data_IF_175700245156
#
_entry.id   IF_175700245156
#
_cell.length_a   1.000
_cell.length_b   1.000
_cell.length_c   1.000
_cell.angle_alpha   90.00
_cell.angle_beta   90.00
_cell.angle_gamma   90.00
#
_symmetry.space_group_name_H-M   'P 1'
#
loop_
_entity.id
_entity.type
_entity.pdbx_description
1 polymer ?
#
# COMPACT_ATOMS: atom_id res chain seq x y z
N UNK A 1 -0.04 -16.69 9.75
CA UNK A 1 0.01 -15.50 8.68
C UNK A 1 2.12 -14.98 8.92
N UNK A 2 1.90 -14.85 10.14
CA UNK A 2 3.06 -14.33 10.82
C UNK A 2 4.63 -15.53 11.08
N UNK A 3 3.80 -16.92 10.68
CA UNK A 3 5.15 -17.75 10.40
C UNK A 3 5.41 -18.26 8.86
N UNK A 4 4.40 -17.54 7.89
CA UNK A 4 4.73 -17.72 6.70
C UNK A 4 5.26 -16.44 6.14
N UNK A 5 4.96 -15.12 6.58
CA UNK A 5 6.09 -14.06 6.20
C UNK A 5 7.67 -14.43 6.76
N UNK A 6 7.82 -14.82 7.71
CA UNK A 6 9.11 -15.32 8.46
C UNK A 6 9.59 -16.75 7.59
N UNK A 7 8.80 -17.31 7.35
CA UNK A 7 9.59 -18.22 6.12
C UNK A 7 10.03 -17.26 4.82
N UNK A 8 8.87 -17.63 4.02
CA UNK A 8 8.96 -16.51 2.82
C UNK A 8 8.18 -15.12 2.79
N UNK A 9 8.86 -14.16 2.52
CA UNK A 9 8.12 -12.70 2.49
C UNK A 9 7.16 -13.10 1.10
N UNK A 10 7.84 -13.23 0.31
CA UNK A 10 7.80 -13.59 -1.03
C UNK A 10 6.38 -14.31 -1.24
N UNK A 11 6.63 -15.06 -0.67
CA UNK A 11 5.31 -16.50 -0.80
C UNK A 11 3.99 -15.51 -0.05
N UNK A 12 4.05 -15.37 0.86
CA UNK A 12 3.41 -14.59 2.10
C UNK A 12 2.52 -13.30 1.05
N UNK A 13 3.32 -12.46 0.77
CA UNK A 13 2.56 -11.75 -0.13
C UNK A 13 1.88 -12.02 -1.29
N UNK A 14 2.22 -13.18 -2.07
CA UNK A 14 1.58 -13.59 -3.31
C UNK A 14 0.23 -14.11 -2.72
N UNK A 15 0.31 -14.83 -1.88
CA UNK A 15 -1.01 -15.92 -1.22
C UNK A 15 -1.73 -14.74 -0.63
N UNK A 16 -1.58 -13.67 0.56
CA UNK A 16 -2.30 -13.19 1.17
C UNK A 16 -2.77 -11.94 0.13
N UNK A 17 -2.00 -11.68 -0.62
CA UNK A 17 -2.72 -10.35 -1.67
C UNK A 17 -3.99 -11.22 -2.50
N UNK A 18 -3.83 -12.08 -3.00
CA UNK A 18 -4.54 -12.68 -3.91
C UNK A 18 -5.89 -12.85 -2.69
N UNK A 19 -5.85 -14.18 -1.77
CA UNK A 19 -6.68 -14.83 -1.11
C UNK A 19 -7.07 -13.90 -0.04
N UNK A 20 -6.38 -13.15 0.94
CA UNK A 20 -7.16 -12.49 2.02
C UNK A 20 -7.67 -10.84 1.74
N UNK A 21 -6.69 -9.80 0.34
CA UNK A 21 -7.15 -8.85 0.42
C UNK A 21 -8.40 -8.84 -0.93
N UNK A 22 -7.87 -9.37 -2.10
CA UNK A 22 -8.66 -9.19 -2.95
C UNK A 22 -10.04 -10.65 -3.01
N UNK A 23 -10.04 -11.39 -1.81
CA UNK A 23 -11.48 -12.42 -1.45
C UNK A 23 -11.88 -11.18 -0.38
N UNK A 24 -11.19 -10.66 0.26
CA UNK A 24 -12.01 -9.30 1.10
C UNK A 24 -13.13 -8.86 0.44
N UNK A 25 -12.24 -8.27 -0.54
CA UNK A 25 -12.84 -7.17 -1.80
C UNK A 25 -14.32 -7.83 -2.42
N UNK A 26 -13.78 -8.78 -3.15
CA UNK A 26 -15.01 -9.70 -3.91
C UNK A 26 -16.08 -9.76 -3.04
N UNK A 27 -15.91 -10.73 -1.59
CA UNK A 27 -16.67 -10.98 -0.81
C UNK A 27 -17.83 -9.97 -0.24
N UNK A 28 -16.85 -8.83 0.07
CA UNK A 28 -17.44 -7.39 0.70
C UNK A 28 -18.64 -6.69 -0.34
N UNK A 29 -18.23 -6.35 -1.63
CA UNK A 29 -18.33 -5.74 -2.87
C UNK A 29 -19.20 -6.77 -3.62
N UNK A 30 -19.22 -7.88 -3.27
CA UNK A 30 -20.13 -8.63 -4.37
C UNK A 30 -21.59 -8.38 -4.27
N UNK A 31 -22.19 -7.80 -5.55
CA UNK A 31 -23.88 -7.57 -5.24
C UNK A 31 -24.56 -8.78 -6.08
N UNK A 32 -23.91 -9.63 -6.09
CA UNK A 32 -24.67 -11.38 -6.76
C UNK A 32 -23.89 -12.46 -6.56
N UNK A 33 -24.47 -13.32 -6.38
CA UNK A 33 -24.11 -14.88 -6.29
C UNK A 33 -23.49 -15.16 -7.53
N UNK A 34 -23.13 -14.32 -7.96
CA UNK A 34 -22.23 -14.76 -10.08
C UNK A 34 -20.79 -14.43 -9.31
N UNK A 35 -20.21 -13.80 -8.13
CA UNK A 35 -19.01 -13.25 -7.68
C UNK A 35 -18.62 -14.71 -6.62
N UNK A 36 -19.62 -15.48 -6.39
CA UNK A 36 -19.10 -16.63 -5.73
C UNK A 36 -18.03 -17.34 -6.65
N UNK A 37 -17.81 -17.37 -8.13
CA UNK A 37 -17.34 -18.05 -9.11
C UNK A 37 -15.89 -17.70 -9.03
N UNK A 38 -15.85 -16.25 -8.72
CA UNK A 38 -14.36 -15.57 -8.75
C UNK A 38 -13.89 -15.90 -6.93
N UNK A 39 -14.84 -16.37 -5.79
CA UNK A 39 -13.94 -16.78 -4.82
C UNK A 39 -13.21 -18.15 -4.92
N UNK A 40 -13.96 -18.78 -4.86
CA UNK A 40 -13.62 -20.13 -4.67
C UNK A 40 -12.26 -20.39 -5.66
N UNK A 41 -12.02 -20.59 -6.43
CA UNK A 41 -11.00 -20.26 -7.02
C UNK A 41 -9.71 -19.48 -6.37
N UNK A 42 -10.05 -18.44 -6.18
CA UNK A 42 -8.95 -18.09 -5.28
C UNK A 42 -8.57 -18.59 -3.67
N UNK A 43 -9.71 -18.41 -2.96
CA UNK A 43 -9.13 -19.37 -1.67
C UNK A 43 -9.16 -21.03 -2.29
N UNK A 44 -8.81 -21.46 -3.09
CA UNK A 44 -8.56 -22.70 -3.39
C UNK A 44 -7.39 -22.71 -4.17
N UNK A 45 -6.43 -21.51 -4.40
CA UNK A 45 -5.58 -21.01 -5.36
C UNK A 45 -5.32 -21.66 -5.94
N UNK A 46 -6.25 -21.99 -7.10
CA UNK A 46 -6.37 -22.34 -8.59
C UNK A 46 -6.25 -21.06 -9.16
N UNK A 47 -6.09 -20.26 -8.52
CA UNK A 47 -6.65 -18.96 -9.54
C UNK A 47 -5.87 -18.05 -8.45
N UNK A 48 -4.97 -17.08 -9.34
CA UNK A 48 -4.64 -16.09 -8.68
C UNK A 48 -4.67 -14.41 -8.82
N UNK A 49 -5.05 -13.49 -7.64
CA UNK A 49 -5.73 -12.52 -8.05
C UNK A 49 -4.72 -11.06 -7.94
N UNK A 50 -4.32 -10.11 -8.24
CA UNK A 50 -4.06 -8.63 -7.63
C UNK A 50 -5.19 -7.69 -7.37
N UNK A 51 -4.79 -6.80 -6.63
CA UNK A 51 -5.09 -5.71 -6.39
C UNK A 51 -4.84 -3.95 -7.28
N UNK A 52 -5.03 -3.88 -7.98
CA UNK A 52 -4.55 -2.84 -8.91
C UNK A 52 -4.94 -1.56 -8.91
N UNK A 53 -4.67 -0.92 -8.15
CA UNK A 53 -4.89 0.55 -7.48
C UNK A 53 -3.69 2.12 -8.51
N UNK A 54 -2.19 1.35 -8.13
CA UNK A 54 -1.46 2.60 -8.68
C UNK A 54 -1.16 2.39 -10.12
N UNK A 55 -1.39 3.87 -10.64
CA UNK A 55 -1.17 3.94 -12.13
C UNK A 55 0.32 4.74 -11.89
N UNK A 56 1.37 4.37 -13.11
CA UNK A 56 2.77 5.27 -13.43
C UNK A 56 2.67 6.97 -12.89
N UNK A 57 1.73 7.32 -13.13
CA UNK A 57 1.85 8.75 -12.69
C UNK A 57 1.18 9.32 -11.74
N UNK A 58 0.28 8.11 -10.65
CA UNK A 58 -0.39 8.40 -9.37
C UNK A 58 -0.75 7.75 -8.71
N UNK A 59 -0.34 7.67 -7.34
CA UNK A 59 -0.18 6.59 -6.08
C UNK A 59 -0.63 7.55 -5.01
N UNK A 60 -0.09 7.98 -3.95
CA UNK A 60 -0.78 8.28 -2.82
C UNK A 60 -1.89 9.50 -3.11
N UNK A 61 -2.07 9.87 -4.55
CA UNK A 61 -2.85 11.01 -4.30
C UNK A 61 -3.62 10.13 -5.95
N UNK A 62 -4.77 9.49 -5.22
CA UNK A 62 -5.39 8.75 -6.03
C UNK A 62 -6.79 9.49 -6.88
N UNK A 63 -7.06 10.43 -6.36
CA UNK A 63 -8.00 11.28 -6.69
C UNK A 63 -7.28 11.37 -8.15
N UNK A 64 -6.10 11.41 -8.72
CA UNK A 64 -5.36 11.60 -10.04
C UNK A 64 -5.18 10.68 -10.83
N UNK A 65 -5.88 9.20 -10.52
CA UNK A 65 -5.97 8.18 -10.93
C UNK A 65 -6.48 8.21 -12.15
N UNK A 66 -6.62 7.79 -13.70
CA UNK A 66 -6.89 7.85 -14.98
C UNK A 66 -7.80 6.56 -15.62
N UNK A 67 -7.29 5.36 -15.21
CA UNK A 67 -7.88 4.56 -15.55
C UNK A 67 -9.39 4.10 -15.56
N UNK A 68 -10.26 4.34 -16.57
CA UNK A 68 -11.31 4.46 -16.51
C UNK A 68 -12.32 3.30 -17.35
N UNK A 69 -13.31 3.11 -17.09
CA UNK A 69 -14.56 2.37 -16.90
C UNK A 69 -15.98 3.19 -17.91
N UNK A 70 -15.69 2.41 -19.49
CA UNK A 70 -16.83 3.15 -20.24
C UNK A 70 -17.85 2.30 -20.62
N UNK A 71 -18.86 2.69 -20.97
CA UNK A 71 -19.79 1.69 -21.55
C UNK A 71 -19.37 1.62 -23.26
N UNK A 72 -19.49 0.28 -23.15
CA UNK A 72 -18.97 0.24 -25.10
C UNK A 72 -19.65 0.52 -26.26
N UNK A 73 -21.04 0.90 -26.31
CA UNK A 73 -21.67 1.92 -26.82
C UNK A 73 -22.81 0.66 -28.31
N UNK A 74 -22.40 -0.56 -27.82
CA UNK A 74 -22.94 -1.53 -28.20
C UNK A 74 -24.39 -2.42 -27.42
N UNK A 75 -25.29 -2.95 -28.61
CA UNK A 75 -26.52 -3.22 -27.76
C UNK A 75 -25.81 -4.49 -26.91
N UNK A 76 -25.86 -4.82 -25.91
CA UNK A 76 -25.18 -6.21 -25.17
C UNK A 76 -24.96 -6.15 -23.53
N UNK A 77 -24.82 -4.74 -23.49
CA UNK A 77 -24.57 -4.69 -21.57
C UNK A 77 -23.22 -4.51 -21.48
N UNK A 78 -21.92 -4.13 -22.28
CA UNK A 78 -20.17 -4.67 -21.85
C UNK A 78 -19.97 -3.21 -21.94
N UNK A 79 -19.74 -2.90 -20.62
CA UNK A 79 -18.31 -2.00 -20.14
C UNK A 79 -16.93 -2.15 -20.57
N UNK A 80 -16.46 -1.35 -20.85
CA UNK A 80 -14.70 -1.47 -21.46
C UNK A 80 -13.82 -0.94 -20.29
N UNK A 81 -12.89 -1.20 -20.13
CA UNK A 81 -11.81 -0.52 -19.19
C UNK A 81 -10.61 -0.21 -20.04
N UNK A 82 -9.75 0.77 -20.31
CA UNK A 82 -8.66 1.53 -20.43
C UNK A 82 -8.02 2.01 -19.35
N UNK A 83 -6.49 2.07 -19.28
CA UNK A 83 -5.61 2.52 -18.57
C UNK A 83 -4.82 1.40 -18.47
N UNK A 84 -3.31 2.06 -17.65
CA UNK A 84 -2.18 1.43 -17.05
C UNK A 84 -2.55 1.21 -15.80
N UNK A 85 -2.13 -0.15 -14.89
CA UNK A 85 -1.80 -0.33 -13.79
C UNK A 85 -0.56 -0.19 -13.61
N UNK A 86 0.43 0.11 -12.44
CA UNK A 86 1.92 -0.43 -12.82
C UNK A 86 2.33 -0.47 -10.87
N UNK A 87 3.23 -1.40 -10.36
CA UNK A 87 3.86 -1.55 -9.37
C UNK A 87 2.48 -2.50 -8.73
N UNK A 88 1.96 -3.25 -9.20
CA UNK A 88 0.63 -4.28 -9.23
C UNK A 88 1.64 -5.78 -8.50
N UNK A 89 1.11 -6.20 -7.48
CA UNK A 89 1.71 -7.42 -6.55
C UNK A 89 0.75 -8.56 -7.70
N UNK A 90 1.72 -9.78 -7.56
CA UNK A 90 0.98 -10.50 -9.00
C UNK A 90 0.47 -10.15 -10.22
N UNK A 91 0.54 -9.04 -10.60
CA UNK A 91 0.16 -8.43 -11.86
C UNK A 91 0.48 -9.42 -13.17
N UNK A 92 2.15 -9.83 -13.17
CA UNK A 92 2.68 -10.51 -13.97
C UNK A 92 2.19 -12.22 -14.07
N UNK A 93 1.44 -12.90 -13.15
CA UNK A 93 0.76 -14.13 -13.20
C UNK A 93 -0.51 -14.06 -12.63
N UNK A 94 -1.24 -13.47 -12.08
CA UNK A 94 -2.71 -12.80 -12.10
C UNK A 94 -3.59 -13.82 -13.01
N UNK A 95 -4.52 -14.33 -13.08
CA UNK A 95 -5.89 -14.39 -13.73
C UNK A 95 -7.03 -13.08 -13.73
N UNK A 96 -6.96 -12.65 -12.24
CA UNK A 96 -7.78 -11.46 -12.02
C UNK A 96 -7.61 -10.50 -11.50
N UNK A 97 -7.72 -9.22 -11.71
CA UNK A 97 -7.61 -8.00 -11.26
C UNK A 97 -8.77 -7.43 -10.67
N UNK A 98 -9.04 -7.08 -9.38
CA UNK A 98 -9.65 -6.26 -8.84
C UNK A 98 -9.14 -5.22 -8.55
N UNK A 99 -9.77 -4.05 -10.05
CA UNK A 99 -8.98 -2.70 -9.98
C UNK A 99 -9.87 -1.27 -9.82
N UNK A 100 -9.34 -0.62 -8.94
CA UNK A 100 -9.75 0.60 -8.55
C UNK A 100 -10.19 1.24 -10.03
N UNK A 101 -11.23 1.96 -10.90
CA UNK A 101 -10.72 2.57 -12.12
C UNK A 101 -12.09 4.07 -11.62
N UNK A 102 -11.88 4.59 -12.94
CA UNK A 102 -13.14 5.99 -12.49
C UNK A 102 -14.41 5.33 -13.18
N UNK A 103 -15.61 5.44 -13.27
CA UNK A 103 -16.53 5.65 -13.91
C UNK A 103 -17.42 6.14 -14.51
N UNK A 104 -17.43 5.85 -15.78
CA UNK A 104 -18.04 7.21 -16.70
C UNK A 104 -19.91 7.13 -16.67
N UNK A 105 -20.23 7.96 -16.11
CA UNK A 105 -21.40 8.21 -15.55
C UNK A 105 -22.59 7.86 -16.90
N UNK A 106 -23.64 7.70 -16.95
CA UNK A 106 -24.35 7.32 -17.86
C UNK A 106 -25.14 8.83 -17.61
N UNK A 107 -26.45 9.27 -18.53
CA UNK A 107 -27.31 10.00 -17.92
C UNK A 107 -28.01 9.61 -17.11
N UNK A 108 -28.31 10.66 -16.61
CA UNK A 108 -29.11 10.47 -15.19
C UNK A 108 -28.45 9.75 -14.11
N UNK A 109 -27.30 8.80 -14.27
CA UNK A 109 -26.50 8.76 -13.27
C UNK A 109 -26.26 8.90 -11.92
N UNK A 110 -26.68 8.66 -11.05
CA UNK A 110 -25.83 9.45 -9.41
C UNK A 110 -25.38 9.23 -8.78
N UNK A 111 -25.20 7.74 -9.74
CA UNK A 111 -24.04 6.76 -8.62
C UNK A 111 -22.68 7.22 -8.12
N UNK A 112 -21.90 6.76 -7.81
CA UNK A 112 -20.05 7.33 -7.60
C UNK A 112 -19.89 7.43 -8.99
N UNK A 113 -18.33 8.19 -8.97
CA UNK A 113 -17.27 8.39 -9.80
C UNK A 113 -16.55 7.14 -9.70
N UNK A 114 -16.24 6.59 -8.54
CA UNK A 114 -15.42 5.13 -8.56
C UNK A 114 -16.20 3.81 -8.57
N UNK A 115 -15.34 3.12 -9.27
CA UNK A 115 -15.85 1.50 -9.23
C UNK A 115 -14.40 0.71 -8.75
N UNK A 116 -15.01 -0.38 -8.77
CA UNK A 116 -14.04 -1.94 -8.42
C UNK A 116 -14.42 -2.59 -9.71
N UNK A 117 -13.77 -2.74 -10.47
CA UNK A 117 -13.87 -3.66 -11.78
C UNK A 117 -13.15 -4.77 -11.49
N UNK A 118 -13.43 -6.05 -11.69
CA UNK A 118 -13.49 -7.36 -11.96
C UNK A 118 -12.95 -7.68 -12.97
N UNK A 119 -11.86 -8.17 -13.55
CA UNK A 119 -11.36 -7.56 -14.91
C UNK A 119 -10.71 -9.50 -14.90
N UNK A 120 -11.16 -10.61 -15.96
CA UNK A 120 -10.13 -11.19 -16.46
C UNK A 120 -9.02 -11.01 -17.13
N UNK A 121 -7.87 -11.26 -16.59
CA UNK A 121 -6.64 -10.93 -17.30
C UNK A 121 -6.03 -11.88 -18.52
N UNK A 122 -6.68 -12.94 -18.80
CA UNK A 122 -6.65 -13.77 -20.46
C UNK A 122 -7.09 -13.24 -20.95
N UNK A 123 -7.96 -12.64 -21.29
CA UNK A 123 -8.49 -12.22 -21.91
C UNK A 123 -8.20 -10.97 -22.81
N UNK A 124 -8.63 -10.59 -24.62
CA UNK A 124 -8.13 -9.63 -25.30
C UNK A 124 -8.01 -8.42 -25.06
N UNK A 125 -7.27 -7.55 -25.29
CA UNK A 125 -7.09 -6.27 -24.32
C UNK A 125 -6.50 -5.95 -23.49
N UNK A 126 -5.87 -7.40 -22.79
CA UNK A 126 -5.13 -6.86 -21.30
C UNK A 126 -3.56 -7.16 -21.92
N UNK A 127 -2.67 -6.54 -21.13
CA UNK A 127 -0.97 -7.24 -21.85
C UNK A 127 -0.85 -6.75 -19.95
N UNK A 128 0.26 -7.97 -19.64
CA UNK A 128 1.04 -8.07 -18.53
C UNK A 128 2.12 -7.56 -18.65
N UNK A 129 3.11 -6.70 -17.31
CA UNK A 129 4.81 -7.19 -17.61
C UNK A 129 5.27 -7.14 -16.35
N UNK A 130 5.91 -7.44 -15.99
CA UNK A 130 7.12 -7.50 -15.22
C UNK A 130 8.02 -6.52 -14.80
N UNK A 131 7.97 -5.96 -14.03
CA UNK A 131 9.32 -4.89 -13.24
C UNK A 131 9.92 -5.37 -12.12
N UNK A 132 11.67 -5.31 -12.65
CA UNK A 132 12.46 -5.94 -11.78
C UNK A 132 12.51 -4.62 -10.15
N UNK A 133 13.01 -5.00 -9.08
CA UNK A 133 12.92 -4.85 -8.01
C UNK A 133 13.59 -5.02 -6.42
N UNK A 134 14.02 -4.09 -5.69
CA UNK A 134 14.81 -4.04 -4.62
C UNK A 134 14.62 -5.41 -3.51
N UNK A 135 13.16 -5.48 -3.47
CA UNK A 135 13.48 -6.79 -2.69
C UNK A 135 12.02 -7.36 -2.41
N UNK A 136 11.84 -8.75 -1.65
CA UNK A 136 10.43 -9.25 -1.89
C UNK A 136 10.58 -10.08 -3.76
N UNK A 137 11.85 -10.25 -3.65
CA UNK A 137 11.93 -10.64 -5.30
C UNK A 137 11.42 -12.57 -5.19
N UNK A 138 10.86 -12.98 -4.60
CA UNK A 138 10.13 -13.64 -4.62
C UNK A 138 8.78 -13.94 -5.04
N UNK A 139 7.97 -12.38 -4.52
CA UNK A 139 6.76 -12.15 -5.58
C UNK A 139 6.84 -11.53 -6.72
N UNK A 140 5.65 -11.85 -7.91
CA UNK A 140 5.60 -11.30 -8.97
C UNK A 140 5.18 -9.72 -8.66
N UNK A 141 6.01 -8.56 -9.41
CA UNK A 141 5.59 -7.45 -9.23
C UNK A 141 5.45 -6.94 -10.48
N UNK A 142 4.11 -5.84 -11.49
CA UNK A 142 4.62 -5.39 -12.44
C UNK A 142 3.71 -4.37 -12.59
N UNK A 143 2.87 -4.62 -14.27
CA UNK A 143 1.75 -3.70 -14.33
C UNK A 143 0.89 -4.23 -15.39
N UNK A 144 0.05 -3.80 -15.72
CA UNK A 144 -1.40 -4.24 -16.53
C UNK A 144 -1.43 -3.13 -17.67
N UNK A 145 -1.47 -3.12 -18.79
CA UNK A 145 -2.32 -2.17 -19.47
C UNK A 145 -3.07 -2.96 -20.17
N UNK A 146 -4.92 -2.32 -19.89
CA UNK A 146 -5.96 -2.36 -20.34
C UNK A 146 -6.07 -1.77 -21.89
N UNK A 147 -6.58 -1.75 -22.78
CA UNK A 147 -6.59 -1.31 -24.30
C UNK A 147 -7.97 -1.79 -24.31
N UNK A 148 -9.39 -1.36 -24.30
CA UNK A 148 -10.65 -1.36 -24.41
C UNK A 148 -10.95 -2.85 -23.70
N UNK A 149 -10.42 -3.46 -22.65
CA UNK A 149 -11.03 -4.78 -22.80
C UNK A 149 -12.27 -4.65 -22.21
N UNK A 150 -12.92 -5.71 -22.19
CA UNK A 150 -14.30 -6.07 -21.54
C UNK A 150 -14.43 -6.28 -20.29
N UNK A 151 -15.45 -5.58 -19.83
CA UNK A 151 -16.20 -5.81 -18.21
C UNK A 151 -17.20 -6.51 -18.23
N UNK A 152 -17.83 -7.29 -17.63
CA UNK A 152 -19.26 -7.37 -17.20
C UNK A 152 -19.77 -6.12 -16.71
N UNK A 153 -21.22 -6.09 -16.54
CA UNK A 153 -22.09 -5.07 -15.82
C UNK A 153 -21.77 -5.33 -14.40
N UNK A 154 -22.32 -6.75 -14.24
CA UNK A 154 -22.08 -7.33 -12.92
C UNK A 154 -20.97 -7.10 -12.27
N UNK A 155 -19.57 -7.18 -12.89
CA UNK A 155 -18.36 -6.86 -12.30
C UNK A 155 -17.87 -5.66 -12.16
N UNK A 156 -18.63 -4.60 -12.64
CA UNK A 156 -18.21 -3.20 -12.15
C UNK A 156 -19.27 -2.62 -10.78
N UNK A 157 -19.00 -2.74 -10.11
CA UNK A 157 -19.18 -1.92 -8.66
C UNK A 157 -18.54 -1.20 -8.53
N UNK A 158 -20.34 0.21 -8.57
CA UNK A 158 -20.17 1.53 -8.21
C UNK A 158 -19.49 1.47 -6.62
N UNK A 159 -19.17 2.29 -5.70
CA UNK A 159 -18.06 2.49 -4.89
C UNK A 159 -17.84 3.80 -4.58
N UNK A 160 -18.40 4.11 -3.76
CA UNK A 160 -17.75 5.60 -2.77
C UNK A 160 -16.13 6.08 -2.46
N UNK A 161 -15.74 6.37 -3.55
CA UNK A 161 -13.99 6.75 -2.83
C UNK A 161 -13.82 7.95 -2.58
N UNK A 162 -13.11 8.44 -1.24
CA UNK A 162 -12.47 9.00 -0.46
C UNK A 162 -11.21 8.96 -0.56
N UNK A 163 -10.19 9.13 -0.59
CA UNK A 163 -9.23 9.13 -0.47
C UNK A 163 -8.36 8.82 1.06
N UNK A 164 -9.32 9.20 2.03
CA UNK A 164 -8.87 8.80 3.33
C UNK A 164 -10.27 9.06 3.90
N UNK A 165 -11.30 8.47 3.28
CA UNK A 165 -12.55 8.71 4.01
C UNK A 165 -13.72 7.24 3.24
N UNK A 166 -15.06 6.59 4.22
CA UNK A 166 -15.79 5.58 3.71
C UNK A 166 -15.18 4.17 3.38
N UNK A 167 -16.22 3.25 3.14
CA UNK A 167 -16.27 1.98 3.78
C UNK A 167 -14.92 1.49 2.75
N UNK A 168 -14.57 1.54 1.77
CA UNK A 168 -13.47 1.50 1.05
C UNK A 168 -12.11 1.36 1.61
N UNK A 169 -11.90 2.29 2.34
CA UNK A 169 -10.93 3.02 3.09
C UNK A 169 -10.69 1.85 4.23
N UNK A 170 -11.89 1.66 4.72
CA UNK A 170 -11.97 0.17 6.31
C UNK A 170 -11.28 -1.25 5.39
N UNK A 171 -11.79 -1.34 3.95
CA UNK A 171 -11.34 -2.18 3.36
C UNK A 171 -9.76 -2.31 2.95
N UNK A 172 -9.41 -1.44 2.53
CA UNK A 172 -7.79 -1.15 2.29
C UNK A 172 -7.03 -1.20 3.50
N UNK A 173 -7.38 -0.71 4.90
CA UNK A 173 -6.52 -0.68 5.95
C UNK A 173 -6.56 -2.30 6.21
N UNK A 174 -7.06 -2.70 5.48
CA UNK A 174 -6.66 -4.50 5.92
C UNK A 174 -5.04 -5.04 5.12
N UNK A 175 -5.05 -4.22 4.03
CA UNK A 175 -3.65 -4.65 3.34
C UNK A 175 -2.71 -4.13 4.36
N UNK A 176 -2.44 -2.77 4.65
CA UNK A 176 -2.11 -2.38 5.68
C UNK A 176 -1.76 -3.08 6.98
N UNK A 177 -2.59 -3.82 7.54
CA UNK A 177 -2.32 -5.50 8.29
C UNK A 177 -1.58 -6.22 7.99
N UNK A 178 -1.86 -6.84 6.57
CA UNK A 178 -1.33 -7.55 5.82
C UNK A 178 0.48 -6.98 5.70
N UNK A 179 0.59 -5.92 5.43
CA UNK A 179 2.36 -5.41 5.62
C UNK A 179 2.69 -5.51 6.94
N UNK A 180 1.92 -4.88 7.79
CA UNK A 180 2.60 -4.67 9.07
C UNK A 180 3.76 -6.21 9.43
N UNK A 181 2.45 -7.47 9.28
CA UNK A 181 2.76 -8.75 9.59
C UNK A 181 3.80 -9.13 8.69
N UNK A 182 3.99 -8.81 7.50
CA UNK A 182 5.01 -9.45 6.60
C UNK A 182 6.26 -8.65 7.22
N UNK A 183 6.15 -7.50 7.44
CA UNK A 183 7.27 -6.54 8.20
C UNK A 183 7.56 -7.32 9.76
N UNK A 184 6.93 -7.42 10.48
CA UNK A 184 7.40 -8.26 12.08
C UNK A 184 8.37 -9.78 11.47
N UNK A 185 7.72 -10.33 10.24
CA UNK A 185 8.18 -11.84 10.43
C UNK A 185 9.44 -11.49 9.31
N UNK A 186 9.77 -10.28 8.69
CA UNK A 186 11.23 -10.55 8.39
C UNK A 186 12.11 -9.88 9.59
N UNK A 187 11.44 -9.38 10.16
CA UNK A 187 12.19 -8.65 11.88
C UNK A 187 12.62 -9.73 12.35
N UNK A 188 11.81 -10.75 12.67
CA UNK A 188 12.13 -12.05 13.03
C UNK A 188 12.82 -12.96 12.91
N UNK A 189 13.02 -12.95 11.23
CA UNK A 189 14.07 -13.60 10.68
C UNK A 189 15.28 -13.25 10.58
N UNK A 190 15.10 -11.61 10.97
CA UNK A 190 16.85 -10.86 11.08
C UNK A 190 17.18 -10.88 12.44
N UNK A 191 16.12 -10.96 13.39
CA UNK A 191 17.06 -10.92 15.01
C UNK A 191 17.42 -12.58 14.51
N UNK A 192 16.45 -13.71 14.50
CA UNK A 192 16.90 -15.14 14.25
C UNK A 192 18.25 -15.22 13.66
N UNK A 193 18.66 -14.82 12.67
CA UNK A 193 19.82 -15.32 11.76
C UNK A 193 21.23 -14.70 12.59
N UNK A 194 20.71 -12.90 13.67
CA UNK A 194 21.74 -12.27 14.20
C UNK A 194 22.06 -12.83 15.19
N UNK A 195 21.58 -14.06 15.54
CA UNK A 195 21.19 -14.70 17.06
C UNK A 195 22.42 -16.01 16.91
N UNK A 196 21.74 -16.05 15.62
CA UNK A 196 22.81 -17.40 15.44
C UNK A 196 23.98 -16.96 15.20
N UNK A 197 24.38 -16.04 13.87
CA UNK A 197 25.86 -15.74 14.09
C UNK A 197 25.95 -14.72 15.01
N UNK A 198 25.58 -14.40 15.83
CA UNK A 198 26.26 -13.64 17.38
C UNK A 198 27.20 -14.95 17.79
N UNK A 199 26.37 -15.89 17.79
CA UNK A 199 26.80 -17.45 19.21
C UNK A 199 28.15 -18.24 18.27
N UNK A 200 28.32 -18.06 16.77
CA UNK A 200 29.19 -19.05 15.80
C UNK A 200 30.53 -18.09 15.92
N UNK A 201 30.17 -16.93 15.69
CA UNK A 201 31.07 -15.60 15.07
C UNK A 201 32.33 -15.66 16.22
N UNK A 202 33.45 -16.22 15.87
CA UNK A 202 34.54 -15.63 16.80
C UNK A 202 35.54 -14.63 16.55
N UNK A 203 35.19 -13.35 17.15
CA UNK A 203 36.06 -12.09 17.43
C UNK A 203 36.53 -11.99 18.54
N UNK A 204 38.09 -11.39 17.99
CA UNK A 204 38.87 -10.80 19.57
C UNK A 204 38.64 -11.90 20.76
N UNK A 205 39.06 -13.43 19.69
CA UNK A 205 39.12 -14.49 20.45
C UNK A 205 38.15 -14.65 21.04
N UNK A 206 37.22 -14.28 21.23
CA UNK A 206 35.44 -15.11 21.78
C UNK A 206 34.38 -14.84 20.67
N UNK A 207 33.27 -15.32 20.97
CA UNK A 207 32.16 -15.34 20.38
C UNK A 207 31.51 -13.93 20.55
N UNK A 208 31.13 -13.20 19.15
CA UNK A 208 30.16 -12.26 19.25
C UNK A 208 28.63 -11.86 20.37
N UNK A 209 28.59 -13.13 20.83
CA UNK A 209 27.64 -13.24 21.92
C UNK A 209 28.28 -12.55 22.84
N UNK A 210 29.30 -12.34 23.16
CA UNK A 210 30.02 -11.61 24.40
C UNK A 210 30.18 -9.95 24.61
N UNK A 211 29.80 -10.03 23.08
CA UNK A 211 30.16 -8.25 23.07
C UNK A 211 28.92 -7.65 23.34
N UNK A 212 28.61 -6.34 24.64
CA UNK A 212 27.47 -5.88 24.82
C UNK A 212 26.96 -4.84 23.66
N UNK A 213 27.41 -4.74 22.98
CA UNK A 213 27.08 -3.94 21.67
C UNK A 213 25.97 -4.40 20.97
N UNK A 214 26.45 -5.69 20.92
CA UNK A 214 25.78 -7.06 20.04
C UNK A 214 24.58 -7.18 21.17
N UNK A 215 24.57 -7.78 22.04
CA UNK A 215 23.69 -7.71 23.19
C UNK A 215 22.57 -6.93 22.91
N UNK A 216 23.03 -5.34 23.45
CA UNK A 216 21.85 -4.45 23.06
C UNK A 216 21.21 -4.06 22.00
N UNK A 217 21.98 -4.16 20.81
CA UNK A 217 21.28 -4.16 19.71
C UNK A 217 19.89 -5.36 19.25
N UNK A 218 20.29 -6.56 19.98
CA UNK A 218 19.40 -8.43 19.46
C UNK A 218 18.61 -7.92 20.98
N UNK A 219 18.79 -7.61 22.24
CA UNK A 219 17.52 -6.65 23.19
C UNK A 219 16.53 -5.97 22.69
N UNK A 220 16.84 -4.76 21.93
CA UNK A 220 16.52 -3.51 21.50
C UNK A 220 15.45 -4.56 20.16
N UNK A 221 16.26 -5.03 19.50
CA UNK A 221 15.39 -5.68 18.52
C UNK A 221 14.11 -6.71 19.16
N UNK A 222 14.26 -7.77 19.63
CA UNK A 222 13.47 -8.33 20.46
C UNK A 222 11.97 -7.54 20.68
N UNK A 223 12.55 -5.84 21.94
CA UNK A 223 11.41 -5.69 22.18
C UNK A 223 10.54 -4.96 21.41
N UNK A 224 11.12 -4.43 20.11
CA UNK A 224 10.95 -3.28 19.29
C UNK A 224 9.53 -4.38 18.50
N UNK A 225 10.15 -5.88 17.81
CA UNK A 225 8.88 -6.54 17.39
C UNK A 225 8.14 -7.03 18.57
N UNK A 226 7.97 -7.57 19.85
CA UNK A 226 6.99 -7.70 20.58
C UNK A 226 6.10 -6.32 20.99
N UNK A 227 6.25 -5.42 20.56
CA UNK A 227 6.17 -4.28 20.61
C UNK A 227 4.66 -4.13 19.46
N UNK A 228 5.53 -3.88 18.13
CA UNK A 228 4.48 -4.28 17.49
C UNK A 228 3.81 -5.19 16.67
N UNK A 229 4.00 -6.64 17.44
CA UNK A 229 3.34 -7.72 17.53
C UNK A 229 2.02 -7.20 18.77
N UNK A 230 2.02 -6.30 20.01
CA UNK A 230 1.37 -6.60 20.05
C UNK A 230 -0.12 -5.75 19.98
N UNK A 231 0.94 -4.36 19.08
CA UNK A 231 -0.31 -3.81 18.80
C UNK A 231 -0.81 -4.57 17.40
N UNK A 232 -0.95 -4.91 16.68
CA UNK A 232 -1.10 -5.77 15.62
C UNK A 232 -2.05 -6.70 16.08
N UNK A 233 -2.32 -7.37 17.57
CA UNK A 233 -2.80 -8.15 18.31
C UNK A 233 -3.92 -7.32 18.81
N UNK A 234 -4.21 -6.18 19.05
CA UNK A 234 -4.92 -5.16 19.48
C UNK A 234 -5.89 -4.67 18.02
N UNK A 235 -5.08 -4.29 16.82
CA UNK A 235 -5.99 -4.17 15.92
C UNK A 235 -6.58 -5.44 15.44
N UNK A 236 -5.98 -6.62 15.56
CA UNK A 236 -7.05 -7.72 15.07
C UNK A 236 -8.67 -7.62 16.16
N UNK A 237 -7.80 -7.74 17.41
CA UNK A 237 -8.57 -7.24 18.63
C UNK A 237 -10.14 -6.46 18.06
N UNK A 238 -9.72 -5.47 17.95
CA UNK A 238 -10.53 -4.79 17.79
C UNK A 238 -12.03 -4.65 16.25
N UNK A 239 -11.44 -5.37 15.73
CA UNK A 239 -12.11 -5.71 14.37
C UNK A 239 -12.66 -7.17 14.73
N UNK A 240 -12.12 -7.96 15.44
CA UNK A 240 -13.45 -8.70 16.10
C UNK A 240 -14.07 -8.65 16.60
N UNK A 241 -14.37 -7.48 17.72
CA UNK A 241 -15.09 -7.19 18.13
C UNK A 241 -15.80 -6.25 17.35
N UNK A 242 -16.11 -6.16 16.22
CA UNK A 242 -16.77 -5.65 15.77
C UNK A 242 -16.79 -3.92 15.03
N UNK A 243 -15.19 -3.47 15.57
CA UNK A 243 -15.12 -2.15 15.95
C UNK A 243 -14.35 -1.78 14.20
N UNK A 244 -14.19 -0.07 13.91
CA UNK A 244 -13.10 0.12 13.16
C UNK A 244 -11.99 0.03 14.04
N UNK A 245 -10.86 -0.95 12.73
CA UNK A 245 -9.19 -0.62 13.63
C UNK A 245 -8.46 0.19 12.77
N UNK A 246 -8.62 0.61 11.43
CA UNK A 246 -8.40 1.76 10.81
C UNK A 246 -6.84 2.58 11.32
N UNK A 247 -7.36 3.58 12.19
CA UNK A 247 -6.04 4.28 12.74
C UNK A 247 -5.22 3.41 13.30
N UNK A 248 -5.87 2.57 14.10
CA UNK A 248 -5.09 1.87 15.25
C UNK A 248 -3.70 0.60 13.43
N UNK A 249 -4.49 0.24 12.71
CA UNK A 249 -3.78 0.14 11.46
C UNK A 249 -2.74 0.43 10.77
N UNK A 250 -3.29 1.88 10.76
CA UNK A 250 -2.26 2.75 10.14
C UNK A 250 -0.98 2.89 11.05
N UNK A 251 -0.93 3.41 12.45
CA UNK A 251 -0.11 3.65 13.63
C UNK A 251 0.88 2.03 13.47
N UNK A 252 0.32 0.82 13.39
CA UNK A 252 0.92 -0.22 13.31
C UNK A 252 1.48 -0.56 12.02
N UNK A 253 1.11 -0.13 10.91
CA UNK A 253 2.07 -0.24 10.09
C UNK A 253 3.16 0.52 9.20
N UNK A 254 2.60 2.11 9.72
CA UNK A 254 4.09 2.98 10.39
C UNK A 254 5.22 2.30 11.56
N UNK A 255 5.16 1.87 12.28
CA UNK A 255 5.40 1.21 13.26
C UNK A 255 6.61 -0.12 13.21
N UNK A 256 5.71 -0.82 12.62
CA UNK A 256 6.13 -2.18 12.09
C UNK A 256 7.16 -2.44 11.12
N UNK A 257 6.95 -1.34 9.85
CA UNK A 257 8.01 -1.47 8.53
C UNK A 257 9.04 -0.60 9.03
N UNK A 258 9.14 0.29 9.88
CA UNK A 258 9.97 1.18 10.28
C UNK A 258 11.21 0.26 11.23
N UNK A 259 10.44 -0.32 12.14
CA UNK A 259 11.07 -1.36 12.70
C UNK A 259 11.92 -2.49 12.55
N UNK A 260 11.07 -2.86 11.12
CA UNK A 260 11.58 -4.22 10.48
C UNK A 260 12.81 -3.69 9.53
N UNK A 261 12.98 -2.53 9.17
CA UNK A 261 14.13 -1.75 8.38
C UNK A 261 15.17 -1.66 9.95
N UNK A 262 15.06 -0.78 10.78
CA UNK A 262 16.16 -0.75 11.86
C UNK A 262 16.89 -1.85 12.13
N UNK A 263 15.81 -3.28 12.57
CA UNK A 263 16.33 -4.58 12.95
C UNK A 263 16.85 -4.92 11.64
N UNK A 264 16.64 -4.73 10.64
CA UNK A 264 17.11 -5.42 9.44
C UNK A 264 18.82 -4.83 9.47
N UNK A 265 18.82 -3.19 9.52
CA UNK A 265 19.87 -2.98 9.62
C UNK A 265 20.66 -3.21 10.17
N UNK A 266 20.35 -3.30 11.65
CA UNK A 266 21.24 -4.30 12.89
C UNK A 266 21.45 -5.53 12.48
N UNK A 267 20.22 -6.30 11.49
CA UNK A 267 21.34 -7.76 11.20
C UNK A 267 22.62 -7.19 10.26
N UNK A 268 22.26 -6.31 9.53
CA UNK A 268 23.66 -6.56 8.50
C UNK A 268 24.66 -5.97 9.14
N UNK A 269 24.48 -5.26 10.05
CA UNK A 269 25.70 -4.57 11.23
C UNK A 269 26.53 -5.68 11.89
N UNK A 270 25.60 -6.52 12.45
CA UNK A 270 26.26 -7.85 13.23
C UNK A 270 27.04 -8.37 12.44
N UNK A 271 26.61 -9.08 11.21
CA UNK A 271 27.23 -9.58 10.29
C UNK A 271 28.36 -9.25 9.57
N UNK A 272 29.08 -7.88 9.84
CA UNK A 272 30.16 -6.90 9.09
C UNK A 272 29.69 -7.23 7.67
N UNK A 273 31.22 -7.83 7.26
CA UNK A 273 31.35 -7.55 5.87
C UNK A 273 30.29 -8.43 4.63
N UNK A 274 29.59 -9.99 5.21
CA UNK A 274 28.88 -10.93 4.72
C UNK A 274 27.51 -10.12 4.75
N UNK A 275 27.13 -9.66 5.76
CA UNK A 275 25.91 -8.62 6.21
C UNK A 275 25.71 -7.67 4.78
N UNK A 276 26.54 -6.99 4.50
CA UNK A 276 26.61 -5.96 2.92
C UNK A 276 26.96 -7.24 1.81
N UNK A 277 27.08 -8.09 1.81
CA UNK A 277 27.71 -9.00 0.50
C UNK A 277 26.02 -9.69 -0.08
N UNK A 278 25.87 -8.93 -1.15
CA UNK A 278 25.02 -9.29 -2.64
C UNK A 278 24.32 -11.45 -2.25
N UNK A 279 23.19 -11.44 -1.88
CA UNK A 279 22.43 -12.90 -1.38
C UNK A 279 22.83 -13.79 -0.07
N UNK A 280 23.55 -12.74 0.37
CA UNK A 280 23.47 -12.99 2.35
C UNK A 280 22.40 -12.71 2.54
N UNK A 281 21.84 -13.44 3.66
CA UNK A 281 20.41 -13.60 4.31
C UNK A 281 19.87 -12.57 4.69
N UNK A 282 20.84 -11.74 5.52
CA UNK A 282 20.48 -10.15 5.84
C UNK A 282 20.15 -9.23 5.15
N UNK A 283 21.16 -8.96 4.04
CA UNK A 283 21.18 -8.77 2.93
C UNK A 283 20.01 -8.23 2.34
N UNK A 284 19.30 -9.78 1.89
CA UNK A 284 18.34 -9.80 1.24
C UNK A 284 17.23 -9.52 2.15
N UNK A 285 17.25 -9.57 3.34
CA UNK A 285 16.13 -9.61 3.99
C UNK A 285 15.77 -7.49 4.82
N UNK A 286 16.98 -7.12 4.45
CA UNK A 286 16.80 -5.67 4.74
C UNK A 286 16.02 -5.04 3.27
N UNK A 287 16.54 -5.50 2.32
CA UNK A 287 15.82 -5.09 1.11
C UNK A 287 14.39 -5.47 1.30
N UNK A 288 14.12 -6.84 1.37
CA UNK A 288 12.58 -7.34 1.84
C UNK A 288 11.88 -5.92 2.28
N UNK A 289 12.39 -5.92 3.67
CA UNK A 289 12.09 -4.69 4.91
C UNK A 289 11.51 -3.28 3.73
N UNK A 290 12.43 -2.97 3.54
CA UNK A 290 12.52 -1.91 2.86
C UNK A 290 11.35 -1.38 1.65
N UNK A 291 10.87 -2.56 0.85
CA UNK A 291 9.65 -2.58 0.63
C UNK A 291 8.43 -2.20 1.19
N UNK A 292 8.23 -2.61 2.60
CA UNK A 292 7.14 -3.25 2.69
C UNK A 292 7.00 -1.36 3.86
N UNK A 293 7.86 -0.46 4.11
CA UNK A 293 7.67 0.89 4.32
C UNK A 293 6.79 2.04 2.98
N UNK A 294 6.96 1.72 1.58
CA UNK A 294 6.45 2.14 0.61
C UNK A 294 5.39 1.37 0.15
N UNK A 295 5.11 0.27 0.34
CA UNK A 295 3.43 -0.86 -0.46
C UNK A 295 2.84 -0.28 0.97
N UNK A 296 1.51 -0.12 -0.04
CA UNK A 296 -0.13 -0.15 0.72
C UNK A 296 0.27 1.94 1.43
N UNK A 297 0.24 2.69 1.00
CA UNK A 297 0.52 3.89 1.25
C UNK A 297 2.00 4.32 1.85
N UNK A 298 2.91 5.19 1.89
CA UNK A 298 3.86 5.67 2.59
C UNK A 298 3.60 5.80 3.79
N UNK A 299 4.74 5.32 4.72
CA UNK A 299 4.29 6.09 5.85
C UNK A 299 3.90 7.35 6.26
N UNK A 300 4.83 8.34 5.44
CA UNK A 300 4.30 10.37 5.43
C UNK A 300 2.88 10.29 5.17
N UNK A 301 2.06 9.53 4.74
CA UNK A 301 0.33 9.55 3.88
C UNK A 301 -0.07 9.06 5.42
N UNK A 302 0.48 8.04 6.10
CA UNK A 302 -0.52 7.33 6.88
C UNK A 302 -0.03 7.96 8.53
N UNK A 303 1.15 8.95 8.53
CA UNK A 303 1.18 10.17 9.22
C UNK A 303 -0.19 11.35 9.56
N UNK A 304 -0.13 11.27 8.23
CA UNK A 304 -1.24 12.52 8.15
C UNK A 304 -2.57 11.91 8.40
N UNK A 305 -2.58 10.51 7.88
CA UNK A 305 -4.37 9.85 8.61
C UNK A 305 -4.26 10.11 10.08
N UNK A 306 -3.18 9.44 10.81
CA UNK A 306 -2.75 9.62 12.38
C UNK A 306 -3.41 11.06 12.74
N UNK A 307 -2.55 12.09 12.19
CA UNK A 307 -2.41 13.28 12.73
C UNK A 307 -4.33 13.67 12.36
N UNK A 308 -4.54 13.51 11.62
CA UNK A 308 -6.47 13.78 10.98
C UNK A 308 -7.20 13.20 12.32
N UNK A 309 -6.46 11.93 12.52
CA UNK A 309 -8.02 10.80 13.59
C UNK A 309 -7.54 11.29 15.24
N UNK A 310 -6.59 12.48 15.02
CA UNK A 310 -6.08 13.18 16.39
C UNK A 310 -6.39 14.64 16.61
N UNK A 311 -7.26 15.08 15.85
CA UNK A 311 -8.02 16.23 15.25
C UNK A 311 -7.27 17.23 14.76
N UNK A 312 -5.91 16.94 14.11
CA UNK A 312 -5.90 18.11 13.59
C UNK A 312 -5.93 18.48 12.56
N UNK A 313 -7.23 17.98 11.57
CA UNK A 313 -7.67 18.60 10.58
C UNK A 313 -7.36 17.77 9.28
N UNK A 314 -7.62 17.62 8.09
CA UNK A 314 -7.16 16.80 7.01
C UNK A 314 -5.54 17.91 6.19
N UNK A 315 -4.65 17.08 5.87
CA UNK A 315 -3.08 17.70 5.28
C UNK A 315 -4.12 18.73 4.19
N UNK A 316 -3.34 19.80 4.11
CA UNK A 316 -3.59 20.77 2.81
C UNK A 316 -2.26 20.82 2.07
N UNK A 317 -2.82 19.89 0.57
CA UNK A 317 -2.11 20.26 -0.06
C UNK A 317 -2.60 21.57 -1.63
N UNK A 318 -3.35 22.02 -0.98
CA UNK A 318 -3.92 23.39 -2.00
C UNK A 318 -2.35 24.89 -1.80
N UNK A 319 -1.88 25.32 -3.28
CA UNK A 319 -1.40 26.10 -2.79
C UNK A 319 -1.70 27.53 -1.74
N UNK A 320 -0.79 27.48 -0.55
CA UNK A 320 -1.34 28.37 0.33
C UNK A 320 -1.31 29.78 -0.75
N UNK A 321 -2.81 30.60 -0.48
CA UNK A 321 -3.25 31.99 -0.95
C UNK A 321 -2.54 32.73 0.32
N UNK A 322 -1.41 33.31 -0.52
CA UNK A 322 -0.19 33.84 0.52
C UNK A 322 -0.98 35.39 0.55
N UNK A 323 -2.14 35.73 -0.43
CA UNK A 323 -2.79 37.34 -1.07
C UNK A 323 -4.10 37.32 -0.48
N UNK A 324 -4.92 36.09 -0.02
CA UNK A 324 -6.47 36.44 0.47
C UNK A 324 -5.50 37.05 2.15
N UNK A 325 -4.94 36.16 2.78
CA UNK A 325 -4.57 36.10 4.25
C UNK A 325 -3.87 38.02 4.65
N UNK A 326 -2.95 38.27 3.27
CA UNK A 326 -2.34 39.42 3.68
C UNK A 326 -3.43 40.42 3.68
N UNK A 327 -4.80 40.40 3.07
CA UNK A 327 -5.36 41.89 2.14
C UNK A 327 -4.91 42.49 1.17
N UNK A 328 -3.67 41.73 0.20
CA UNK A 328 -3.07 42.71 -0.56
C UNK A 328 -4.40 42.05 -1.96
N UNK A 329 -5.08 41.48 -1.61
CA UNK A 329 -6.45 41.34 -2.71
C UNK A 329 -7.35 41.84 -3.33
N UNK A 330 -7.67 43.19 -2.05
CA UNK A 330 -8.36 43.97 -1.85
C UNK A 330 -7.51 45.58 -1.94
N UNK A 331 -6.09 45.62 -2.11
CA UNK A 331 -5.32 46.92 -2.59
C UNK A 331 -4.27 46.37 -3.44
N UNK A 332 -4.42 46.23 -5.03
CA UNK A 332 -3.55 46.62 -5.57
C UNK A 332 -2.61 47.84 -5.85
N UNK A 333 -2.45 48.90 -5.38
CA UNK A 333 -1.86 49.42 -5.53
C UNK A 333 -0.83 49.59 -3.97
N UNK A 334 -0.60 48.15 -3.55
CA UNK A 334 0.23 47.84 -2.60
C UNK A 334 1.45 49.13 -1.47
N UNK A 335 1.67 48.76 -0.42
CA UNK A 335 2.41 48.93 0.81
C UNK A 335 3.04 50.66 0.27
N UNK A 336 2.87 50.84 -1.13
CA UNK A 336 3.70 52.31 -1.78
C UNK A 336 3.01 53.36 -2.33
N UNK A 337 1.99 53.56 -2.16
CA UNK A 337 0.99 54.31 -2.47
C UNK A 337 1.29 55.70 -1.61
N UNK A 338 2.46 56.36 -2.47
CA UNK A 338 2.45 57.78 -2.40
C UNK A 338 1.86 58.54 -3.47
N UNK A 339 0.86 59.68 -2.96
CA UNK A 339 -0.14 60.03 -3.44
C UNK A 339 0.12 60.70 -4.56
N UNK A 340 -0.25 60.46 -6.22
CA UNK A 340 0.36 60.78 -7.35
C UNK A 340 -0.08 62.34 -7.00
N UNK A 341 1.13 63.51 -6.78
CA UNK A 341 0.11 64.77 -6.77
C UNK A 341 -0.37 65.29 -8.22
N UNK A 342 -1.71 65.91 -7.15
CA UNK A 342 -2.56 66.65 -8.72
C UNK A 342 -1.90 67.21 -9.64
N UNK A 343 -1.92 67.00 -10.63
CA UNK A 343 -1.46 67.97 -11.66
C UNK A 343 -2.75 69.28 -12.08
N UNK A 344 -2.41 69.95 -11.17
CA UNK A 344 -3.16 71.58 -11.49
C UNK A 344 -3.19 72.16 -12.64
N UNK A 345 -3.72 71.48 -13.88
CA UNK A 345 -3.87 72.35 -14.64
C UNK A 345 -4.68 73.77 -15.13
N UNK A 346 -4.04 74.59 -15.27
CA UNK A 346 -4.18 75.87 -15.60
C UNK A 346 -3.30 76.10 -16.69
#
# INVERSE_FOLDING_TARGET
MEALARACPGTYWAATVSALLCGSLISRYSLSSEHDRLLEPLLSGEKLACFAIVERTAGSDAGTLRTAVRPAGSPGGWFIISGEKARITNAPVADLAVTLARREKLARDDGPEWCLAFVDLQQPGVRRYEEPHMGLRGMPWGGIVFTDAHVAETDVVPVPFGELGGELSESMAWGWLLISIAAIGIAESALAASVRHARERISFGRPLMHMEGVQAQLAESRAQIDAARLLARRAVGERVAGRSARDLIAMLKIYATEMAVEVTARAVQIHGASGVTQGHEVERLYRDAQMNVIGGFTSNRLREVVAEGLGLGSPVYRAFDWVTPTGLGNDPAGLDGLPHPAVDVA
#
